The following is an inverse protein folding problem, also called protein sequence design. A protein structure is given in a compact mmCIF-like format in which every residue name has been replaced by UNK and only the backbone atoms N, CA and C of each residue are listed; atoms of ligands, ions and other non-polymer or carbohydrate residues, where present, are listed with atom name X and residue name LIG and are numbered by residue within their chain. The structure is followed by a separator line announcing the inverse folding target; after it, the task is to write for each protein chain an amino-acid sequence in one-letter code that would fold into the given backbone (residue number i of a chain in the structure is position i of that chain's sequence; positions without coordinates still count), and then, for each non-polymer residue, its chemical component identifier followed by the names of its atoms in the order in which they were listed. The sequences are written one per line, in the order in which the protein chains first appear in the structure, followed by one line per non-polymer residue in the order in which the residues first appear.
data_IF_764097760654
#
_entry.id   IF_764097760654
#
_cell.length_a   1.000
_cell.length_b   1.000
_cell.length_c   1.000
_cell.angle_alpha   90.00
_cell.angle_beta   90.00
_cell.angle_gamma   90.00
#
_symmetry.space_group_name_H-M   'P 1'
#
loop_
_entity.id
_entity.type
_entity.pdbx_description
1 polymer ?
#
# COMPACT_ATOMS: atom_id res chain seq x y z
N UNK A 1 5.11 28.46 -8.69
CA UNK A 1 4.45 27.23 -8.90
C UNK A 1 5.54 26.00 -8.30
N UNK A 2 4.09 25.68 -7.65
CA UNK A 2 4.71 24.03 -6.55
C UNK A 2 5.09 23.07 -7.65
N UNK A 3 6.08 22.36 -7.11
CA UNK A 3 7.06 21.70 -8.06
C UNK A 3 5.75 20.48 -7.60
N UNK A 4 4.63 19.94 -8.19
CA UNK A 4 3.81 18.57 -7.47
C UNK A 4 4.56 17.64 -8.60
N UNK A 5 5.58 16.75 -8.09
CA UNK A 5 6.51 15.29 -7.92
C UNK A 5 5.31 14.46 -9.04
N UNK A 6 5.22 13.98 -10.00
CA UNK A 6 4.97 13.29 -10.87
C UNK A 6 3.96 12.15 -10.45
N UNK A 7 4.26 11.68 -8.71
CA UNK A 7 3.28 10.89 -7.96
C UNK A 7 1.59 11.73 -7.84
N UNK A 8 2.47 12.92 -7.28
CA UNK A 8 1.25 13.73 -6.85
C UNK A 8 0.23 14.22 -8.17
N UNK A 9 0.74 13.84 -9.28
CA UNK A 9 -0.30 14.42 -10.86
C UNK A 9 -0.93 12.63 -10.68
N UNK A 10 0.00 11.55 -10.93
CA UNK A 10 -1.35 10.41 -11.11
C UNK A 10 -2.10 10.02 -10.07
N UNK A 11 -1.71 10.07 -8.86
CA UNK A 11 -2.50 10.02 -7.57
C UNK A 11 -4.08 11.15 -7.55
N UNK A 12 -3.92 12.23 -8.30
CA UNK A 12 -5.15 12.79 -8.41
C UNK A 12 -6.14 12.69 -9.38
N UNK A 13 -5.10 12.15 -10.88
CA UNK A 13 -6.43 11.44 -12.04
C UNK A 13 -7.34 10.17 -10.81
N UNK A 14 -6.49 9.02 -10.39
CA UNK A 14 -6.99 8.42 -9.63
C UNK A 14 -8.72 8.97 -8.27
N UNK A 15 -8.01 9.87 -8.02
CA UNK A 15 -8.91 10.70 -7.14
C UNK A 15 -9.77 11.57 -7.39
N UNK A 16 -9.64 12.22 -8.62
CA UNK A 16 -10.18 13.17 -8.81
C UNK A 16 -12.03 13.30 -8.94
N UNK A 17 -12.49 11.89 -8.96
CA UNK A 17 -14.36 11.94 -8.82
C UNK A 17 -14.57 11.85 -6.97
N UNK A 18 -13.33 11.88 -6.48
CA UNK A 18 -13.59 11.44 -4.69
C UNK A 18 -13.34 12.71 -4.31
N UNK A 19 -12.47 13.54 -4.68
CA UNK A 19 -11.88 14.61 -4.39
C UNK A 19 -13.03 15.82 -4.49
N UNK A 20 -14.09 15.46 -5.07
CA UNK A 20 -15.27 16.83 -5.42
C UNK A 20 -16.51 16.06 -4.94
N UNK A 21 -16.32 15.23 -3.66
CA UNK A 21 -17.63 14.55 -2.61
C UNK A 21 -17.46 14.57 -1.25
N UNK A 22 -18.39 14.98 -0.95
CA UNK A 22 -18.61 15.37 1.01
C UNK A 22 -17.99 16.24 1.05
N UNK A 23 -16.58 16.35 2.10
CA UNK A 23 -16.03 17.44 2.66
C UNK A 23 -15.54 18.32 1.45
N UNK A 24 -15.07 17.85 0.68
CA UNK A 24 -14.50 18.92 -0.96
C UNK A 24 -15.20 19.45 -1.81
N UNK A 25 -16.92 19.55 -1.23
CA UNK A 25 -17.64 20.17 -1.87
C UNK A 25 -18.16 21.58 -1.31
N UNK A 26 -17.71 21.41 -0.21
CA UNK A 26 -17.83 22.28 0.61
C UNK A 26 -16.89 23.55 0.48
N UNK A 27 -15.23 22.76 0.28
CA UNK A 27 -14.26 23.80 -0.05
C UNK A 27 -14.19 24.47 -1.11
N UNK A 28 -14.92 23.72 -2.01
CA UNK A 28 -15.21 24.50 -3.48
C UNK A 28 -16.05 26.04 -3.32
N UNK A 29 -16.85 25.82 -2.65
CA UNK A 29 -17.78 27.53 -1.99
C UNK A 29 -16.51 28.34 -1.90
N UNK A 30 -15.96 28.07 -0.83
CA UNK A 30 -15.11 28.98 -0.62
C UNK A 30 -14.75 30.26 -1.54
N UNK A 31 -15.33 31.50 -0.76
CA UNK A 31 -15.03 32.80 -1.80
C UNK A 31 -13.63 33.45 -1.36
N UNK A 32 -13.49 33.51 -0.42
CA UNK A 32 -12.33 34.13 0.23
C UNK A 32 -10.98 33.65 -0.18
N UNK A 33 -10.11 34.44 -0.93
CA UNK A 33 -8.99 34.55 -1.56
C UNK A 33 -7.96 33.84 -1.06
N UNK A 34 -8.17 33.73 0.73
CA UNK A 34 -6.59 33.43 1.32
C UNK A 34 -7.36 32.06 1.72
N UNK A 35 -8.39 31.56 2.08
CA UNK A 35 -8.95 29.98 1.98
C UNK A 35 -9.24 29.17 0.97
N UNK A 36 -9.14 30.01 -0.22
CA UNK A 36 -9.41 29.01 -1.19
C UNK A 36 -7.97 28.56 -2.07
N UNK A 37 -7.21 29.62 -1.53
CA UNK A 37 -5.55 29.07 -1.34
C UNK A 37 -5.03 28.22 -0.74
N UNK A 38 -5.11 28.26 0.71
CA UNK A 38 -5.51 26.81 1.49
C UNK A 38 -6.32 25.56 1.26
N UNK A 39 -7.61 25.76 0.49
CA UNK A 39 -8.34 24.80 0.58
C UNK A 39 -7.37 23.82 -0.85
N UNK A 40 -6.67 24.81 -2.07
CA UNK A 40 -6.13 23.84 -3.09
C UNK A 40 -4.83 23.57 -2.52
N UNK A 41 -4.57 23.68 -1.23
CA UNK A 41 -3.27 22.61 -0.99
C UNK A 41 -3.63 21.09 0.08
N UNK A 42 -5.04 21.56 0.59
CA UNK A 42 -5.39 20.55 1.30
C UNK A 42 -5.35 19.18 0.62
N UNK A 43 -6.04 18.91 -0.39
CA UNK A 43 -5.39 17.23 -1.05
C UNK A 43 -4.35 16.82 -0.67
N UNK A 44 -2.77 17.29 -0.99
CA UNK A 44 -1.38 17.44 -1.47
C UNK A 44 -1.21 17.06 0.34
N UNK A 45 -1.75 17.80 1.42
CA UNK A 45 -1.57 17.67 2.81
C UNK A 45 -2.13 16.17 2.93
N UNK A 46 -3.49 15.98 3.21
CA UNK A 46 -4.50 14.73 3.13
C UNK A 46 -3.61 13.41 3.13
N UNK A 47 -3.34 13.50 1.59
CA UNK A 47 -2.79 12.71 1.07
C UNK A 47 -1.15 12.42 1.94
N UNK A 48 -0.67 13.30 2.14
CA UNK A 48 0.55 12.85 3.30
C UNK A 48 0.28 12.38 4.51
N UNK A 49 -0.73 12.49 4.48
CA UNK A 49 -1.50 11.42 6.33
C UNK A 49 -0.86 9.52 5.99
N UNK A 50 -1.04 9.41 5.12
CA UNK A 50 -0.22 8.11 5.14
C UNK A 50 1.46 8.05 4.02
N UNK A 51 1.86 6.76 4.47
CA UNK A 51 3.01 6.51 3.69
C UNK A 51 2.61 6.33 2.34
N UNK A 52 3.59 6.74 1.38
CA UNK A 52 3.34 6.38 -0.38
C UNK A 52 2.84 4.92 -0.59
N UNK A 53 3.54 3.97 -0.26
CA UNK A 53 3.80 3.08 -0.09
C UNK A 53 2.51 2.35 0.03
N UNK A 54 1.58 3.03 0.97
CA UNK A 54 0.08 2.61 2.08
C UNK A 54 -0.65 3.24 0.52
N UNK A 55 -0.38 4.78 0.30
CA UNK A 55 -1.43 5.68 -0.18
C UNK A 55 -1.53 4.71 -2.09
N UNK A 56 -0.63 4.00 -2.36
CA UNK A 56 -0.23 3.59 -3.70
C UNK A 56 -0.96 2.64 -3.83
N UNK A 57 -0.90 1.64 -2.37
CA UNK A 57 -1.99 0.49 -2.31
C UNK A 57 -3.07 0.23 -2.47
N UNK A 58 -3.91 1.51 -1.70
CA UNK A 58 -4.85 1.58 -1.40
C UNK A 58 -5.25 2.65 -2.90
N UNK A 59 -5.21 3.02 -3.48
CA UNK A 59 -5.32 3.39 -4.93
C UNK A 59 -5.50 2.18 -5.94
N UNK A 60 -4.66 1.74 -5.71
CA UNK A 60 -4.27 0.70 -6.98
C UNK A 60 -5.94 -0.31 -6.31
N UNK A 61 -6.04 -0.44 -5.15
CA UNK A 61 -7.20 -1.43 -4.57
C UNK A 61 -8.35 -0.81 -4.90
N UNK A 62 -9.07 0.53 -4.84
CA UNK A 62 -9.83 1.49 -5.01
C UNK A 62 -10.24 1.49 -6.88
N UNK A 63 -9.16 1.22 -7.58
CA UNK A 63 -9.29 1.21 -9.07
C UNK A 63 -9.92 0.05 -9.62
N UNK A 64 -9.56 -1.34 -8.90
CA UNK A 64 -10.13 -2.59 -8.86
C UNK A 64 -11.77 -2.40 -8.90
N UNK A 65 -11.86 -1.76 -7.21
CA UNK A 65 -13.34 -1.53 -6.64
C UNK A 65 -14.07 -0.70 -8.31
N UNK A 66 -13.38 0.22 -8.55
CA UNK A 66 -14.26 0.90 -9.93
C UNK A 66 -14.46 0.46 -11.16
N UNK A 67 -13.13 -0.55 -11.48
CA UNK A 67 -12.97 -1.48 -12.73
C UNK A 67 -14.32 -2.53 -12.22
N UNK A 68 -14.65 -3.00 -11.27
CA UNK A 68 -15.84 -3.65 -10.88
C UNK A 68 -16.87 -3.10 -11.18
N UNK A 69 -17.40 -2.00 -10.68
CA UNK A 69 -17.87 -1.03 -10.73
C UNK A 69 -18.97 -0.14 -11.59
N UNK A 70 -18.28 -0.03 -12.31
CA UNK A 70 -18.51 0.80 -13.21
C UNK A 70 -19.42 -0.14 -14.51
N UNK A 71 -19.28 -1.39 -14.98
CA UNK A 71 -20.20 -2.01 -15.90
C UNK A 71 -21.39 -2.06 -15.12
N UNK A 72 -21.61 -1.80 -14.17
CA UNK A 72 -23.13 -2.15 -13.30
C UNK A 72 -23.74 -0.68 -13.27
N UNK A 73 -25.16 -0.87 -13.34
CA UNK A 73 -25.50 0.75 -13.72
C UNK A 73 -25.97 0.94 -12.28
N UNK A 74 -26.39 -0.20 -11.65
CA UNK A 74 -26.92 0.15 -10.09
C UNK A 74 -26.01 0.08 -8.91
N UNK A 75 -24.57 0.22 -9.61
CA UNK A 75 -23.34 0.42 -8.78
C UNK A 75 -23.00 2.26 -8.77
N UNK A 76 -23.20 3.00 -7.97
CA UNK A 76 -22.86 4.02 -7.76
C UNK A 76 -21.36 3.56 -7.21
N UNK A 77 -20.09 4.08 -8.13
CA UNK A 77 -19.03 4.19 -7.49
C UNK A 77 -18.17 4.76 -6.34
N UNK A 78 -18.60 6.21 -6.09
CA UNK A 78 -18.68 6.66 -5.21
C UNK A 78 -19.60 7.94 -4.78
N UNK A 79 -19.91 8.26 -3.51
CA UNK A 79 -19.91 6.74 -2.10
C UNK A 79 -19.93 5.71 -2.55
N UNK A 80 -19.28 4.73 -1.86
CA UNK A 80 -19.28 3.24 -1.53
C UNK A 80 -20.51 3.30 -0.69
N UNK A 81 -21.82 2.39 -1.76
CA UNK A 81 -22.59 1.73 -0.97
C UNK A 81 -22.16 0.21 0.16
N UNK A 82 -22.96 0.12 1.12
CA UNK A 82 -22.53 -1.04 2.11
C UNK A 82 -22.96 -2.17 1.06
N UNK A 83 -24.14 -1.97 0.52
CA UNK A 83 -24.59 -3.58 0.11
C UNK A 83 -23.95 -3.98 -1.49
N UNK A 84 -23.40 -2.82 -2.07
CA UNK A 84 -23.12 -3.72 -2.94
C UNK A 84 -21.47 -3.47 -3.16
N UNK A 85 -20.58 -2.71 -1.57
CA UNK A 85 -19.13 -3.15 -1.47
C UNK A 85 -19.33 -4.15 -0.51
N UNK A 86 -20.18 -5.11 -0.02
CA UNK A 86 -20.32 -6.50 0.12
C UNK A 86 -20.33 -7.63 -0.58
N UNK A 87 -20.95 -7.11 -1.78
CA UNK A 87 -21.00 -7.97 -3.05
C UNK A 87 -19.87 -8.31 -3.68
N UNK A 88 -18.98 -6.90 -3.84
CA UNK A 88 -17.67 -6.98 -4.18
C UNK A 88 -16.98 -7.76 -3.79
N UNK A 89 -16.60 -7.81 -2.16
CA UNK A 89 -15.93 -8.26 -0.87
C UNK A 89 -16.14 -9.87 -1.55
N UNK A 90 -17.16 -10.19 -1.66
CA UNK A 90 -17.55 -11.49 -2.13
C UNK A 90 -17.10 -12.13 -3.30
N UNK A 91 -16.83 -11.44 -4.18
CA UNK A 91 -16.60 -11.74 -5.68
C UNK A 91 -15.15 -11.83 -5.53
N UNK A 92 -14.05 -10.52 -4.85
CA UNK A 92 -12.79 -10.72 -5.03
C UNK A 92 -12.58 -11.67 -4.21
N UNK A 93 -13.31 -12.22 -2.51
CA UNK A 93 -12.78 -13.78 -2.14
C UNK A 93 -12.64 -14.71 -2.88
N UNK A 94 -13.94 -14.98 -4.14
CA UNK A 94 -14.28 -16.28 -4.97
C UNK A 94 -13.42 -15.94 -5.95
N UNK A 95 -12.60 -14.66 -6.75
CA UNK A 95 -11.36 -14.88 -7.28
C UNK A 95 -10.26 -14.72 -7.28
N UNK A 96 -9.75 -13.88 -5.58
CA UNK A 96 -8.86 -14.23 -5.45
C UNK A 96 -8.39 -15.58 -4.54
N UNK A 97 -9.27 -16.07 -3.64
CA UNK A 97 -9.51 -16.49 -2.76
C UNK A 97 -7.88 -16.28 -1.81
N UNK A 98 -8.27 -15.26 -1.34
CA UNK A 98 -7.18 -14.10 -0.73
C UNK A 98 -7.56 -13.51 0.67
N UNK A 99 -7.53 -13.64 1.43
CA UNK A 99 -7.70 -13.22 3.02
C UNK A 99 -7.25 -11.94 2.62
N UNK A 100 -5.97 -11.24 2.61
CA UNK A 100 -5.08 -10.16 2.60
C UNK A 100 -5.91 -8.93 1.23
N UNK A 101 -6.22 -9.39 0.59
CA UNK A 101 -6.95 -8.78 -0.67
C UNK A 101 -8.36 -8.15 -0.41
N UNK A 102 -9.31 -9.53 0.58
CA UNK A 102 -10.39 -8.51 0.95
C UNK A 102 -10.06 -7.23 1.99
N UNK A 103 -9.11 -7.78 2.94
CA UNK A 103 -9.25 -6.95 3.89
C UNK A 103 -8.35 -5.59 3.28
N UNK A 104 -7.25 -5.39 2.09
CA UNK A 104 -6.78 -4.40 1.56
C UNK A 104 -8.17 -3.69 0.72
N UNK A 105 -9.00 -4.28 0.01
CA UNK A 105 -10.28 -3.63 -0.40
C UNK A 105 -10.91 -2.59 0.59
N UNK A 106 -11.61 -3.37 2.47
CA UNK A 106 -11.48 -2.56 3.32
C UNK A 106 -11.26 -1.53 3.34
N UNK A 107 -10.10 -1.68 3.58
CA UNK A 107 -9.06 -0.44 4.26
C UNK A 107 -8.83 0.94 3.34
N UNK A 108 -8.86 0.61 2.14
CA UNK A 108 -8.60 1.28 0.85
C UNK A 108 -9.72 2.05 1.43
N UNK A 109 -10.99 1.36 0.67
CA UNK A 109 -12.46 2.24 0.49
C UNK A 109 -12.40 3.00 2.33
N UNK A 110 -12.63 2.69 3.49
CA UNK A 110 -12.47 3.21 4.36
C UNK A 110 -11.87 4.18 4.24
N UNK A 111 -10.67 4.53 3.62
CA UNK A 111 -9.61 5.47 3.42
C UNK A 111 -9.92 6.75 2.91
N UNK A 112 -10.59 6.16 1.52
CA UNK A 112 -11.21 7.11 0.70
C UNK A 112 -12.22 8.05 0.84
N UNK A 113 -12.91 7.31 1.89
CA UNK A 113 -14.53 7.79 2.64
C UNK A 113 -13.89 9.05 3.98
N UNK A 114 -12.60 8.55 4.19
CA UNK A 114 -12.41 9.34 5.44
C UNK A 114 -11.48 10.76 4.55
N UNK A 115 -11.10 10.60 3.95
CA UNK A 115 -10.00 11.69 3.23
C UNK A 115 -11.55 12.02 2.21
N UNK A 116 -12.24 11.93 2.19
CA UNK A 116 -13.53 12.47 1.75
C UNK A 116 -14.83 12.79 2.60
N UNK A 117 -14.41 12.69 4.12
CA UNK A 117 -15.04 13.24 4.93
C UNK A 117 -15.98 12.48 5.47
N UNK A 118 -16.18 11.11 4.73
CA UNK A 118 -17.73 10.49 4.69
C UNK A 118 -17.38 9.47 6.21
N UNK A 119 -18.36 8.89 6.70
CA UNK A 119 -18.11 7.28 7.47
C UNK A 119 -17.22 6.44 6.99
N UNK A 120 -16.25 5.59 7.56
CA UNK A 120 -15.09 4.80 7.07
C UNK A 120 -16.38 3.63 6.43
N UNK A 121 -16.15 2.88 5.23
CA UNK A 121 -16.81 1.60 5.12
C UNK A 121 -16.86 0.39 6.06
N UNK A 122 -15.75 0.58 6.87
CA UNK A 122 -15.38 -0.53 7.95
C UNK A 122 -16.15 -0.21 9.08
N UNK A 123 -16.88 0.87 9.11
CA UNK A 123 -17.83 1.02 10.65
C UNK A 123 -19.25 0.72 10.32
N UNK A 124 -19.71 0.23 8.94
CA UNK A 124 -21.10 -0.51 8.42
C UNK A 124 -20.75 -1.86 9.09
N UNK A 125 -22.00 -2.34 10.11
CA UNK A 125 -22.29 -3.90 10.43
C UNK A 125 -22.31 -5.05 9.73
N UNK A 126 -22.96 -4.39 8.80
CA UNK A 126 -23.07 -5.50 7.46
C UNK A 126 -21.55 -5.76 6.75
N UNK A 127 -20.73 -5.10 6.04
CA UNK A 127 -19.61 -5.13 5.76
C UNK A 127 -18.48 -5.73 6.83
N UNK A 128 -18.43 -5.46 8.05
CA UNK A 128 -17.88 -5.81 9.32
C UNK A 128 -18.14 -7.25 9.51
N UNK A 129 -19.47 -8.07 9.20
CA UNK A 129 -19.95 -9.14 9.16
C UNK A 129 -19.45 -10.04 8.15
N UNK A 130 -19.22 -9.45 6.56
CA UNK A 130 -19.06 -9.93 5.46
C UNK A 130 -17.50 -10.10 5.20
N UNK A 131 -17.01 -9.36 6.17
CA UNK A 131 -15.26 -8.96 5.73
C UNK A 131 -14.89 -10.21 7.10
N UNK A 132 -15.76 -10.40 8.08
CA UNK A 132 -15.17 -11.28 9.38
C UNK A 132 -15.83 -13.03 8.49
N UNK A 133 -16.37 -13.53 7.77
CA UNK A 133 -17.07 -14.41 7.67
C UNK A 133 -16.24 -14.96 5.94
N UNK A 134 -15.93 -13.92 5.49
CA UNK A 134 -14.63 -14.10 4.67
C UNK A 134 -13.18 -14.72 5.01
N UNK A 135 -12.56 -13.69 6.01
CA UNK A 135 -11.71 -14.02 6.99
C UNK A 135 -11.34 -15.12 7.59
N UNK A 136 -12.88 -15.43 7.99
CA UNK A 136 -12.62 -17.19 8.33
C UNK A 136 -12.77 -18.44 7.26
N UNK A 137 -13.92 -17.98 5.89
CA UNK A 137 -13.95 -18.87 5.10
C UNK A 137 -12.28 -18.94 4.39
N UNK A 138 -11.64 -18.00 4.02
CA UNK A 138 -10.19 -17.60 3.33
C UNK A 138 -9.03 -17.97 4.29
N UNK A 139 -9.61 -18.48 5.71
CA UNK A 139 -8.06 -18.73 6.41
C UNK A 139 -7.16 -19.61 5.81
N UNK A 140 -6.04 -19.88 5.69
CA UNK A 140 -5.02 -20.38 5.89
C UNK A 140 -3.89 -20.94 6.73
N UNK A 141 -3.55 -22.28 6.83
CA UNK A 141 -2.38 -22.23 7.90
C UNK A 141 -0.97 -21.23 7.92
N UNK A 142 -1.07 -20.60 8.99
CA UNK A 142 0.42 -19.83 8.77
C UNK A 142 1.25 -20.95 8.30
N UNK A 143 1.83 -20.55 7.21
CA UNK A 143 2.80 -21.57 7.21
C UNK A 143 4.26 -21.01 7.56
N UNK A 144 5.34 -21.11 8.71
CA UNK A 144 6.63 -20.39 8.81
C UNK A 144 7.42 -20.76 7.73
N UNK A 145 7.81 -19.69 7.07
CA UNK A 145 9.01 -20.00 6.13
C UNK A 145 10.46 -20.40 7.19
N UNK A 146 11.14 -21.37 7.05
CA UNK A 146 12.40 -21.81 7.56
C UNK A 146 13.22 -20.63 7.94
N UNK A 147 13.77 -20.26 8.66
CA UNK A 147 15.08 -19.35 8.84
C UNK A 147 15.92 -19.45 7.92
N UNK A 148 16.90 -18.32 7.82
CA UNK A 148 18.10 -18.61 7.27
C UNK A 148 18.72 -19.06 7.62
N UNK A 149 19.85 -20.04 7.53
CA UNK A 149 21.05 -20.30 8.96
C UNK A 149 22.08 -19.58 8.74
N UNK A 150 23.39 -19.70 9.05
CA UNK A 150 24.92 -19.46 8.48
C UNK A 150 25.41 -20.49 7.45
N UNK A 151 24.79 -21.89 8.38
CA UNK A 151 25.46 -23.07 7.34
C UNK A 151 24.70 -22.79 5.92
N UNK A 152 23.49 -22.63 5.63
CA UNK A 152 22.69 -22.18 4.23
C UNK A 152 23.97 -21.21 3.52
N UNK A 153 24.09 -19.63 4.36
CA UNK A 153 25.30 -18.59 3.99
C UNK A 153 26.30 -19.28 3.33
N UNK A 154 27.12 -19.91 4.43
CA UNK A 154 28.36 -20.41 3.92
C UNK A 154 28.48 -21.16 2.53
N UNK A 155 27.09 -22.31 2.57
CA UNK A 155 26.71 -22.87 1.07
C UNK A 155 26.73 -22.29 0.08
N UNK A 156 25.98 -21.08 0.21
CA UNK A 156 25.64 -20.08 -0.85
C UNK A 156 26.94 -19.26 -1.31
N UNK A 157 27.93 -19.10 -0.67
CA UNK A 157 29.29 -18.24 -0.71
C UNK A 157 30.06 -19.73 -1.13
N UNK A 158 30.47 -20.65 -0.91
CA UNK A 158 30.75 -22.29 -1.44
C UNK A 158 30.02 -22.67 -2.85
N UNK A 159 28.88 -22.40 -2.95
CA UNK A 159 28.09 -22.42 -4.95
C UNK A 159 28.97 -21.55 -5.72
N UNK A 160 29.04 -20.30 -5.10
CA UNK A 160 30.21 -19.85 -6.22
C UNK A 160 31.12 -20.05 -7.05
N UNK A 161 31.72 -20.49 -6.16
CA UNK A 161 33.05 -21.25 -7.23
C UNK A 161 34.51 -20.10 -6.92
N UNK A 162 35.23 -20.43 -7.93
CA UNK A 162 36.66 -19.86 -7.99
C UNK A 162 36.55 -18.67 -9.18
N UNK A 163 35.24 -18.25 -9.60
CA UNK A 163 35.26 -17.26 -10.88
C UNK A 163 34.34 -16.85 -10.66
N UNK A 164 32.98 -16.10 -9.67
CA UNK A 164 31.87 -15.66 -9.96
C UNK A 164 31.57 -14.67 -10.54
N UNK A 165 30.42 -14.26 -10.82
CA UNK A 165 30.27 -13.15 -11.45
C UNK A 165 30.00 -12.37 -10.65
N UNK A 166 29.72 -10.29 -11.20
CA UNK A 166 29.72 -9.65 -10.45
C UNK A 166 27.83 -9.69 -9.84
N UNK A 167 26.94 -10.35 -10.86
CA UNK A 167 25.84 -10.35 -9.94
C UNK A 167 25.78 -11.52 -8.66
N UNK A 168 26.75 -12.34 -8.97
CA UNK A 168 26.78 -13.59 -7.66
C UNK A 168 27.43 -13.20 -6.54
N UNK A 169 28.60 -12.62 -6.40
CA UNK A 169 29.06 -11.44 -5.71
C UNK A 169 28.09 -10.23 -5.09
N UNK A 170 27.83 -10.12 -5.53
CA UNK A 170 26.41 -8.98 -5.25
C UNK A 170 25.58 -9.40 -4.47
N UNK A 171 25.01 -10.69 -5.05
CA UNK A 171 23.96 -11.60 -4.14
C UNK A 171 24.02 -11.71 -3.04
N UNK A 172 25.34 -12.61 -3.29
CA UNK A 172 26.06 -13.37 -1.54
C UNK A 172 26.49 -12.11 -0.90
N UNK A 173 26.80 -10.88 -0.94
CA UNK A 173 26.99 -9.84 -0.62
C UNK A 173 25.61 -9.29 -0.06
N UNK A 174 24.76 -9.26 -0.50
CA UNK A 174 23.56 -8.55 -0.62
C UNK A 174 22.51 -9.63 0.92
N UNK A 175 22.92 -11.13 0.66
CA UNK A 175 22.02 -11.97 1.42
C UNK A 175 23.44 -11.54 3.11
N UNK A 176 24.55 -11.75 3.04
CA UNK A 176 25.43 -11.50 3.93
C UNK A 176 24.88 -10.38 4.70
N UNK A 177 25.46 -9.32 3.94
CA UNK A 177 24.56 -7.77 4.81
C UNK A 177 23.46 -7.97 5.72
N UNK A 178 22.47 -8.31 4.84
CA UNK A 178 20.65 -8.52 5.17
C UNK A 178 20.83 -9.30 6.12
N UNK A 179 21.61 -10.53 6.67
CA UNK A 179 22.18 -11.46 7.32
C UNK A 179 22.62 -11.01 8.59
N UNK A 180 23.19 -10.38 8.66
CA UNK A 180 24.55 -9.84 9.80
C UNK A 180 23.65 -8.58 10.30
N UNK A 181 23.17 -7.69 9.95
CA UNK A 181 22.40 -6.43 10.45
C UNK A 181 20.83 -7.02 10.06
N UNK A 182 20.43 -7.89 9.56
CA UNK A 182 18.71 -7.63 9.81
C UNK A 182 18.57 -6.84 9.19
N UNK A 183 19.09 -6.55 7.73
CA UNK A 183 18.68 -5.29 7.29
C UNK A 183 17.26 -5.97 6.66
N UNK A 184 15.86 -5.22 5.97
CA UNK A 184 14.92 -5.30 5.16
C UNK A 184 15.57 -5.27 3.46
N UNK A 185 14.52 -5.26 2.94
CA UNK A 185 15.00 -5.24 1.37
C UNK A 185 15.10 -4.19 1.22
N UNK A 186 14.17 -3.03 1.61
CA UNK A 186 14.19 -1.94 1.09
C UNK A 186 15.11 -0.66 1.62
N UNK A 187 15.62 -1.58 3.16
CA UNK A 187 16.74 -0.69 3.45
C UNK A 187 18.21 -1.28 2.79
N UNK A 188 18.34 -2.41 2.59
CA UNK A 188 19.82 -2.99 1.66
C UNK A 188 19.84 -2.60 0.46
N UNK A 189 18.35 -2.24 -0.47
CA UNK A 189 18.15 -1.57 -1.47
C UNK A 189 18.62 -0.13 -1.61
N UNK A 190 18.47 0.74 -0.38
CA UNK A 190 19.11 2.46 -0.43
C UNK A 190 20.26 2.48 0.15
N UNK A 191 20.81 1.22 0.29
CA UNK A 191 22.19 1.67 0.78
C UNK A 191 23.46 1.95 -0.19
N UNK A 192 23.91 2.72 0.23
CA UNK A 192 25.21 3.70 -0.43
C UNK A 192 26.39 3.27 0.23
N UNK A 193 27.19 3.27 -0.91
CA UNK A 193 28.82 3.54 -0.29
C UNK A 193 29.40 4.18 0.95
N UNK A 194 28.54 5.61 0.72
CA UNK A 194 28.96 6.75 1.93
C UNK A 194 28.38 6.30 3.17
N UNK A 195 27.41 5.13 2.53
CA UNK A 195 26.95 4.76 4.33
C UNK A 195 27.61 3.22 4.80
N UNK A 196 28.55 3.09 4.70
CA UNK A 196 29.78 2.30 5.16
C UNK A 196 31.07 3.04 5.78
N UNK A 197 31.20 2.46 6.66
CA UNK A 197 32.48 3.08 7.25
C UNK A 197 33.35 1.76 8.43
N UNK A 198 34.50 1.71 7.83
CA UNK A 198 35.36 0.52 8.13
C UNK A 198 36.24 1.79 9.49
N UNK A 199 35.40 0.67 10.50
CA UNK A 199 36.42 0.95 11.59
C UNK A 199 37.40 0.46 12.25
N UNK A 200 38.71 0.21 12.54
CA UNK A 200 39.28 -0.15 12.92
C UNK A 200 39.82 -0.86 14.50
N UNK A 201 37.93 -0.88 15.01
CA UNK A 201 38.18 -1.11 16.54
C UNK A 201 37.54 -2.78 16.48
N UNK A 202 38.54 -3.23 16.78
CA UNK A 202 38.31 -4.93 16.69
C UNK A 202 37.21 -4.86 18.12
N UNK A 203 36.03 -5.33 17.94
CA UNK A 203 35.13 -5.63 19.40
C UNK A 203 35.41 -7.66 19.61
N UNK A 204 36.70 -6.99 20.78
CA UNK A 204 36.84 -8.28 21.94
C UNK A 204 35.75 -8.53 22.63
#
# INVERSE_FOLDING_TARGET
MVHVGAVTRLLWFFLADTLTIGVWEKLADIEDPELKRLAGLLPDTVLHSRADSTTKKYLCAFQRWKQWAVPRDEVTVFPVGEVYFALYLQHLGETTASKSAVEEAVNSISWIHQISGLPPIAESPFVRATLSGLQRKLAKPKIKKEPVTTDMLVALVESLGRSPSLSDVRLAAAALLSFAVFLRYDEIAKLRCCDIVFAEDSMT
#
